data_IF_963552132868
#
_entry.id   IF_963552132868
#
_cell.length_a   1.000
_cell.length_b   1.000
_cell.length_c   1.000
_cell.angle_alpha   90.00
_cell.angle_beta   90.00
_cell.angle_gamma   90.00
#
_symmetry.space_group_name_H-M   'P 1'
#
loop_
_entity.id
_entity.type
_entity.pdbx_description
1 polymer ?
#
# COMPACT_ATOMS: atom_id res chain seq x y z
N UNK A 1 -0.29 -17.57 -16.83
CA UNK A 1 0.51 -17.78 -15.72
C UNK A 1 0.89 -18.99 -15.09
N UNK A 2 -0.28 -19.73 -14.38
CA UNK A 2 -0.04 -20.74 -13.69
C UNK A 2 0.26 -22.00 -14.68
N UNK A 3 0.46 -21.98 -15.78
CA UNK A 3 0.65 -23.12 -17.03
C UNK A 3 2.12 -22.75 -17.45
N UNK A 4 3.31 -21.79 -17.06
CA UNK A 4 3.66 -21.10 -17.41
C UNK A 4 4.97 -21.83 -16.60
N UNK A 5 4.68 -20.78 -15.69
CA UNK A 5 5.28 -20.90 -14.00
C UNK A 5 3.89 -21.58 -12.81
N UNK A 6 3.84 -22.35 -13.24
CA UNK A 6 3.06 -23.33 -12.01
C UNK A 6 4.01 -23.26 -10.36
N UNK A 7 4.89 -23.37 -9.91
CA UNK A 7 5.81 -22.95 -8.65
C UNK A 7 5.68 -21.64 -8.50
N UNK A 8 5.98 -21.16 -9.22
CA UNK A 8 5.75 -19.30 -8.82
C UNK A 8 4.10 -19.33 -8.35
N UNK A 9 3.20 -19.54 -9.04
CA UNK A 9 1.73 -19.55 -8.83
C UNK A 9 1.69 -20.12 -7.32
N UNK A 10 1.81 -21.25 -7.04
CA UNK A 10 2.00 -21.93 -6.01
C UNK A 10 2.28 -21.50 -4.51
N UNK A 11 3.57 -20.57 -4.91
CA UNK A 11 4.10 -19.84 -3.88
C UNK A 11 3.67 -18.31 -3.43
N UNK A 12 2.91 -18.02 -4.29
CA UNK A 12 2.19 -16.84 -4.59
C UNK A 12 0.85 -17.24 -3.84
N UNK A 13 0.27 -17.87 -3.74
CA UNK A 13 -0.51 -18.75 -3.13
C UNK A 13 -0.57 -18.75 -1.70
N UNK A 14 0.38 -19.66 -1.39
CA UNK A 14 0.71 -20.13 -0.46
C UNK A 14 1.04 -19.31 0.78
N UNK A 15 2.30 -18.21 0.15
CA UNK A 15 3.08 -17.08 0.98
C UNK A 15 2.50 -15.63 1.02
N UNK A 16 1.33 -15.00 -0.03
CA UNK A 16 0.81 -14.30 -0.10
C UNK A 16 1.82 -13.40 -1.19
N UNK A 17 1.46 -11.98 -0.49
CA UNK A 17 2.10 -10.41 -1.36
C UNK A 17 2.35 -9.69 -0.16
N UNK A 18 3.50 -9.04 -0.13
CA UNK A 18 4.29 -7.92 0.92
C UNK A 18 3.77 -6.57 0.18
N UNK A 19 3.42 -5.44 0.02
CA UNK A 19 3.61 -4.73 -0.88
C UNK A 19 3.92 -3.39 -0.17
N UNK A 20 5.14 -2.62 -0.21
CA UNK A 20 5.67 -1.84 0.71
C UNK A 20 5.57 -0.74 -0.36
N UNK A 21 4.50 0.49 0.18
CA UNK A 21 4.71 1.63 -0.67
C UNK A 21 4.99 2.95 -0.01
N UNK A 22 6.24 3.70 -0.33
CA UNK A 22 5.71 5.10 0.33
C UNK A 22 5.63 6.31 -0.02
N UNK A 23 4.64 6.73 0.17
CA UNK A 23 3.79 8.11 -0.30
C UNK A 23 4.84 9.23 0.30
N UNK A 24 5.48 10.27 -0.36
CA UNK A 24 5.35 11.76 -0.34
C UNK A 24 4.29 12.93 0.41
N UNK A 25 5.07 13.66 0.81
CA UNK A 25 3.55 14.34 1.03
C UNK A 25 2.71 15.35 -0.10
N UNK A 26 3.19 15.45 -1.59
CA UNK A 26 2.91 15.76 -2.28
C UNK A 26 3.20 15.06 -3.74
N UNK A 27 2.06 15.30 -4.86
CA UNK A 27 2.50 14.35 -5.82
C UNK A 27 3.88 15.04 -6.55
N UNK A 28 5.05 14.22 -7.39
CA UNK A 28 5.86 14.12 -8.18
C UNK A 28 5.65 13.45 -9.45
N UNK A 29 5.78 14.20 -10.05
CA UNK A 29 5.33 14.07 -11.38
C UNK A 29 6.00 13.34 -12.11
N UNK A 30 7.39 13.41 -11.70
CA UNK A 30 8.15 12.54 -12.32
C UNK A 30 8.49 11.48 -11.51
N UNK A 31 7.83 10.68 -10.99
CA UNK A 31 7.75 9.47 -10.57
C UNK A 31 6.70 8.96 -11.03
N UNK A 32 6.61 7.40 -11.53
CA UNK A 32 5.56 6.75 -12.02
C UNK A 32 4.47 6.64 -10.84
N UNK A 33 4.72 6.11 -9.79
CA UNK A 33 4.15 6.13 -8.35
C UNK A 33 3.96 7.24 -7.49
N UNK A 34 4.34 8.60 -8.53
CA UNK A 34 4.56 9.83 -6.99
C UNK A 34 3.62 10.65 -6.51
N UNK A 35 2.29 9.71 -7.05
CA UNK A 35 1.18 10.48 -5.70
C UNK A 35 1.12 10.40 -4.41
N UNK A 36 1.35 11.92 -3.51
CA UNK A 36 1.57 11.57 -2.29
C UNK A 36 0.34 11.45 -1.66
N UNK A 37 0.48 11.44 -0.35
CA UNK A 37 -0.51 10.82 0.92
C UNK A 37 -1.69 12.11 0.93
N UNK A 38 -1.53 13.00 0.55
CA UNK A 38 -2.76 14.68 0.71
C UNK A 38 -3.84 13.62 -0.76
N UNK A 39 -3.04 13.79 -1.83
CA UNK A 39 -3.72 13.19 -2.93
C UNK A 39 -4.43 12.14 -2.68
N UNK A 40 -3.81 11.35 -2.43
CA UNK A 40 -4.16 9.29 -2.00
C UNK A 40 -5.22 9.55 -1.31
N UNK A 41 -5.48 10.70 0.26
CA UNK A 41 -6.06 10.06 1.01
C UNK A 41 -7.42 11.34 1.14
N UNK A 42 -7.59 12.20 0.19
CA UNK A 42 -8.15 13.36 -0.14
C UNK A 42 -8.23 13.99 0.92
N UNK A 43 -7.41 14.80 1.49
CA UNK A 43 -7.05 15.14 3.20
C UNK A 43 -5.69 15.51 3.41
N UNK A 44 -5.48 17.01 3.82
CA UNK A 44 -4.66 17.00 4.25
C UNK A 44 -3.69 17.13 5.93
N UNK A 45 -5.12 16.50 6.13
CA UNK A 45 -5.01 16.15 8.18
C UNK A 45 -4.36 14.62 8.17
N UNK A 46 -3.01 14.66 8.70
CA UNK A 46 -2.70 13.08 8.67
C UNK A 46 -3.74 12.12 9.74
N UNK A 47 -4.33 12.91 10.76
CA UNK A 47 -5.14 11.93 11.57
C UNK A 47 -6.61 11.55 10.33
N UNK A 48 -7.08 12.05 9.36
CA UNK A 48 -8.32 11.85 8.87
C UNK A 48 -7.05 10.75 8.14
N UNK A 49 -5.99 11.11 7.15
CA UNK A 49 -5.25 10.17 6.52
C UNK A 49 -5.51 8.50 7.05
N UNK A 50 -5.10 8.82 8.09
CA UNK A 50 -5.20 7.45 8.77
C UNK A 50 -6.15 6.66 9.31
N UNK A 51 -7.32 7.25 9.61
CA UNK A 51 -8.62 7.00 9.89
C UNK A 51 -9.18 6.21 8.06
N UNK A 52 -9.02 7.26 7.53
CA UNK A 52 -9.87 6.86 5.91
C UNK A 52 -9.09 5.61 5.42
N UNK A 53 -7.50 5.29 5.84
CA UNK A 53 -6.17 4.38 5.16
C UNK A 53 -7.10 3.28 5.92
N UNK A 54 -7.21 3.13 7.69
CA UNK A 54 -7.84 2.55 8.22
C UNK A 54 -9.21 1.48 7.55
N UNK A 55 -9.98 2.25 7.49
CA UNK A 55 -11.59 2.40 6.52
C UNK A 55 -11.06 1.34 5.42
N UNK A 56 -9.77 1.82 4.62
CA UNK A 56 -9.78 1.40 3.45
C UNK A 56 -9.22 -0.19 3.04
N UNK A 57 -9.37 -0.65 4.30
CA UNK A 57 -8.63 -1.97 4.61
C UNK A 57 -9.35 -3.47 3.67
N UNK A 58 -8.78 -3.67 2.10
CA UNK A 58 -9.21 -4.75 1.87
C UNK A 58 -9.45 -6.10 3.11
N UNK A 59 -11.05 -6.54 2.85
CA UNK A 59 -10.86 -7.82 3.49
C UNK A 59 -10.24 -9.34 3.15
N UNK A 60 -9.13 -9.06 3.95
CA UNK A 60 -7.83 -10.24 3.68
C UNK A 60 -6.20 -9.54 3.51
N UNK A 61 -5.91 -8.67 4.51
CA UNK A 61 -4.68 -8.13 4.56
C UNK A 61 -4.69 -7.53 6.02
N UNK A 62 -3.54 -7.90 6.18
CA UNK A 62 -2.80 -7.25 7.65
C UNK A 62 -1.95 -5.84 7.09
N UNK A 63 -2.19 -5.11 7.79
CA UNK A 63 -1.28 -4.08 7.28
C UNK A 63 -0.74 -3.12 8.11
N UNK A 64 0.51 -2.72 8.09
CA UNK A 64 1.03 -2.08 9.46
C UNK A 64 1.49 -0.47 8.59
N UNK A 65 1.39 0.47 9.61
CA UNK A 65 1.38 1.62 9.08
C UNK A 65 2.27 2.43 10.34
N UNK A 66 3.06 3.23 9.46
CA UNK A 66 4.17 3.97 10.50
C UNK A 66 4.49 5.22 9.43
N UNK A 67 3.70 6.23 10.18
CA UNK A 67 4.49 7.79 9.89
C UNK A 67 5.84 8.13 10.50
N UNK A 68 6.40 8.29 9.62
CA UNK A 68 7.82 8.83 10.27
C UNK A 68 7.92 10.79 9.21
N UNK A 69 7.51 11.32 10.01
CA UNK A 69 7.76 12.90 9.86
C UNK A 69 6.45 12.86 8.43
N UNK A 70 7.28 13.49 7.31
CA UNK A 70 6.31 14.20 6.42
C UNK A 70 5.74 12.66 5.21
N UNK A 71 6.69 11.56 5.43
CA UNK A 71 6.35 10.25 4.85
C UNK A 71 5.30 9.35 5.26
N UNK A 72 4.67 8.88 4.60
CA UNK A 72 3.30 7.85 4.62
C UNK A 72 4.48 6.34 4.13
N UNK A 73 4.45 5.81 5.15
CA UNK A 73 5.00 4.19 5.14
C UNK A 73 3.26 3.48 4.73
N UNK A 74 2.97 2.66 4.00
CA UNK A 74 2.28 1.69 3.95
C UNK A 74 2.85 -0.01 3.48
N UNK A 75 2.94 -0.84 4.00
CA UNK A 75 2.60 -2.11 4.12
C UNK A 75 1.36 -3.20 3.68
N UNK A 76 1.15 -3.98 2.90
CA UNK A 76 0.08 -4.08 2.62
C UNK A 76 0.40 -5.43 2.02
N UNK A 77 -0.36 -6.77 2.84
CA UNK A 77 -0.12 -7.89 2.99
C UNK A 77 -1.57 -8.14 2.28
N UNK A 78 -1.16 -9.02 1.00
CA UNK A 78 -2.09 -9.79 0.26
C UNK A 78 -2.38 -11.00 0.16
N UNK A 79 -3.54 -11.69 0.41
CA UNK A 79 -3.42 -13.64 0.28
C UNK A 79 -3.89 -13.30 -1.43
N UNK A 80 -3.41 -13.93 -2.21
CA UNK A 80 -3.72 -14.27 -3.18
C UNK A 80 -4.48 -15.89 -3.91
#
# INVERSE_FOLDING_TARGET
MREKYPEFVRQLEKQGLIYNRVLGEKDNPNSPIGRGWKSTFLTENKAVAEERFVISKPSGGEMLFRLKGNIFFIILFVWV
#
